data_IF_503137977239
#
_entry.id   IF_503137977239
#
_cell.length_a   1.000
_cell.length_b   1.000
_cell.length_c   1.000
_cell.angle_alpha   90.00
_cell.angle_beta   90.00
_cell.angle_gamma   90.00
#
_symmetry.space_group_name_H-M   'P 1'
#
loop_
_entity.id
_entity.type
_entity.pdbx_description
1 polymer ?
#
# COMPACT_ATOMS: atom_id res chain seq x y z
N UNK A 1 14.70 -58.81 42.81
CA UNK A 1 15.75 -59.21 42.10
C UNK A 1 15.21 -59.44 40.59
N UNK A 2 15.63 -58.51 39.66
CA UNK A 2 14.59 -59.13 38.64
C UNK A 2 14.03 -58.22 37.60
N UNK A 3 14.55 -56.69 37.24
CA UNK A 3 15.48 -56.81 35.75
C UNK A 3 14.54 -56.03 34.70
N UNK A 4 15.21 -55.01 34.43
CA UNK A 4 14.92 -54.50 32.88
C UNK A 4 13.46 -53.54 32.87
N UNK A 5 13.62 -52.58 32.15
CA UNK A 5 14.67 -52.14 30.90
C UNK A 5 13.92 -50.34 30.33
N UNK A 6 15.04 -49.65 30.72
CA UNK A 6 15.32 -48.61 29.66
C UNK A 6 15.93 -49.02 28.30
N UNK A 7 14.94 -48.71 26.98
CA UNK A 7 15.50 -47.21 26.11
C UNK A 7 15.01 -46.53 25.00
N UNK A 8 15.43 -45.56 24.93
CA UNK A 8 14.70 -44.82 23.66
C UNK A 8 13.49 -44.67 23.01
N UNK A 9 13.00 -43.40 22.96
CA UNK A 9 12.40 -42.89 21.94
C UNK A 9 12.96 -42.43 20.85
N UNK A 10 13.10 -43.41 19.73
CA UNK A 10 13.81 -43.33 18.25
C UNK A 10 12.81 -42.09 17.71
N UNK A 11 13.83 -41.47 16.61
CA UNK A 11 13.27 -40.85 15.76
C UNK A 11 12.22 -40.41 15.34
N UNK A 12 12.23 -39.06 15.01
CA UNK A 12 11.17 -37.72 14.39
C UNK A 12 10.73 -38.40 13.63
N UNK A 13 9.47 -38.21 13.26
CA UNK A 13 9.05 -37.07 11.77
C UNK A 13 8.35 -36.01 11.90
N UNK A 14 8.91 -34.88 11.25
CA UNK A 14 8.71 -33.50 10.90
C UNK A 14 7.33 -33.76 10.43
N UNK A 15 6.32 -32.85 11.02
CA UNK A 15 4.74 -32.82 10.55
C UNK A 15 5.54 -32.05 8.92
N UNK A 16 5.22 -32.55 8.18
CA UNK A 16 4.81 -32.36 6.61
C UNK A 16 4.81 -30.67 7.01
N UNK A 17 5.84 -30.10 5.85
CA UNK A 17 5.12 -29.29 5.08
C UNK A 17 4.34 -29.56 3.82
N UNK A 18 3.23 -29.54 4.60
CA UNK A 18 2.08 -29.25 3.15
C UNK A 18 2.62 -28.22 2.27
N UNK A 19 3.48 -28.32 1.39
CA UNK A 19 4.02 -27.24 0.04
C UNK A 19 2.49 -27.10 -0.13
N UNK A 20 2.11 -25.63 0.24
CA UNK A 20 0.76 -25.28 -1.08
C UNK A 20 2.21 -24.71 -2.24
N UNK A 21 1.56 -25.54 -3.44
CA UNK A 21 1.89 -25.48 -4.32
C UNK A 21 1.35 -23.54 -4.44
N UNK A 22 2.12 -22.72 -4.46
CA UNK A 22 1.74 -21.49 -4.60
C UNK A 22 1.28 -21.43 -6.24
N UNK A 23 -0.10 -21.52 -6.36
CA UNK A 23 -0.28 -21.09 -7.89
C UNK A 23 0.17 -20.06 -8.58
N UNK A 24 1.29 -20.58 -9.17
CA UNK A 24 2.62 -19.48 -9.90
C UNK A 24 1.65 -18.70 -11.08
N UNK A 25 0.77 -17.65 -10.47
CA UNK A 25 -0.13 -17.18 -11.31
C UNK A 25 -0.41 -15.98 -9.94
N UNK A 26 0.10 -15.36 -9.27
CA UNK A 26 -0.50 -14.79 -8.52
C UNK A 26 0.56 -13.06 -9.26
N UNK A 27 -0.05 -11.94 -9.62
CA UNK A 27 1.12 -11.15 -10.27
C UNK A 27 1.99 -10.36 -8.97
N UNK A 28 2.99 -11.26 -8.86
CA UNK A 28 4.07 -10.39 -7.85
C UNK A 28 3.29 -9.17 -8.09
N UNK A 29 3.09 -8.55 -6.50
CA UNK A 29 2.78 -7.24 -6.06
C UNK A 29 3.82 -6.53 -6.46
N UNK A 30 3.97 -4.93 -6.99
CA UNK A 30 4.81 -4.24 -7.53
C UNK A 30 5.96 -4.37 -5.92
N UNK A 31 7.06 -3.96 -6.36
CA UNK A 31 8.25 -4.02 -4.81
C UNK A 31 7.66 -2.59 -4.02
N UNK A 32 7.73 -1.93 -4.85
CA UNK A 32 7.17 -0.33 -4.31
C UNK A 32 5.88 -0.22 -3.75
N UNK A 33 4.70 -1.06 -4.12
CA UNK A 33 3.70 -1.35 -3.23
C UNK A 33 3.44 -1.96 -1.91
N UNK A 34 4.60 -2.91 -1.73
CA UNK A 34 4.57 -3.79 -0.56
C UNK A 34 5.47 -2.96 -0.11
N UNK A 35 6.38 -2.05 -0.32
CA UNK A 35 6.94 -1.14 0.63
C UNK A 35 6.14 -0.03 1.54
N UNK A 36 5.36 0.39 0.14
CA UNK A 36 4.15 1.79 0.67
C UNK A 36 3.97 0.75 1.97
N UNK A 37 2.85 -0.57 1.71
CA UNK A 37 2.05 -1.05 2.77
C UNK A 37 2.66 -0.68 4.23
N UNK A 38 4.15 -1.65 3.97
CA UNK A 38 4.92 -2.00 5.15
C UNK A 38 5.29 -0.46 5.88
N UNK A 39 5.38 0.67 5.01
CA UNK A 39 5.55 2.36 5.75
C UNK A 39 4.72 2.65 6.49
N UNK A 40 3.57 2.07 5.88
CA UNK A 40 2.01 2.64 6.77
C UNK A 40 1.81 1.40 7.24
N UNK A 41 2.32 0.48 8.06
CA UNK A 41 2.48 -0.65 9.04
C UNK A 41 2.45 -0.03 10.25
N UNK A 42 1.67 -0.39 11.22
CA UNK A 42 2.12 0.26 12.51
C UNK A 42 1.96 2.16 12.63
N UNK A 43 1.28 2.45 11.98
CA UNK A 43 0.59 3.92 11.87
C UNK A 43 -0.08 4.12 13.59
N UNK A 44 0.18 5.27 13.80
CA UNK A 44 -0.48 5.57 15.43
C UNK A 44 -1.04 6.94 15.02
N UNK A 45 -0.83 7.80 13.96
CA UNK A 45 -0.78 9.16 13.83
C UNK A 45 -2.62 9.93 14.46
N UNK A 46 -3.37 8.75 14.42
CA UNK A 46 -4.81 9.52 14.41
C UNK A 46 -5.26 10.53 12.56
N UNK A 47 -6.34 10.74 12.99
CA UNK A 47 -6.63 11.77 11.54
C UNK A 47 -5.54 12.47 11.19
N UNK A 48 -5.12 13.35 12.60
CA UNK A 48 -4.20 14.49 12.42
C UNK A 48 -2.70 14.19 11.43
N UNK A 49 -1.79 12.66 11.96
CA UNK A 49 -0.81 12.33 11.18
C UNK A 49 -1.44 11.50 10.26
N UNK A 50 -2.76 12.12 8.75
CA UNK A 50 -2.44 10.77 8.26
C UNK A 50 -1.89 11.48 6.56
N UNK A 51 -1.97 12.66 6.61
CA UNK A 51 -1.38 13.10 5.40
C UNK A 51 0.05 12.80 5.45
N UNK A 52 0.68 13.29 6.58
CA UNK A 52 2.25 13.36 6.66
C UNK A 52 2.71 12.13 6.27
N UNK A 53 1.46 11.12 7.34
CA UNK A 53 2.35 9.29 6.64
C UNK A 53 2.12 8.90 5.42
N UNK A 54 1.08 9.31 5.32
CA UNK A 54 1.14 9.08 3.46
C UNK A 54 1.90 9.40 2.63
N UNK A 55 1.94 10.91 3.02
CA UNK A 55 3.25 11.68 2.16
C UNK A 55 4.50 11.21 2.38
N UNK A 56 4.96 10.56 3.18
CA UNK A 56 6.28 10.31 3.77
C UNK A 56 6.51 8.65 3.40
N UNK A 57 5.36 7.76 3.52
CA UNK A 57 5.30 6.39 3.18
C UNK A 57 5.83 6.63 1.29
N UNK A 58 4.64 7.32 0.76
CA UNK A 58 4.89 7.63 -0.62
C UNK A 58 6.05 8.16 -1.12
N UNK A 59 6.66 8.36 -0.82
CA UNK A 59 8.13 9.37 -0.77
C UNK A 59 9.02 8.35 -0.83
N UNK A 60 9.66 7.40 -0.01
CA UNK A 60 10.08 6.27 0.34
C UNK A 60 9.97 5.89 -1.13
N UNK A 61 8.96 5.49 -1.83
CA UNK A 61 9.06 4.58 -2.64
C UNK A 61 9.25 5.04 -4.35
N UNK A 62 9.41 6.45 -3.92
CA UNK A 62 9.58 7.25 -5.28
C UNK A 62 8.14 7.97 -5.55
N UNK A 63 7.51 8.07 -5.24
CA UNK A 63 6.11 8.37 -5.92
C UNK A 63 5.46 9.65 -5.03
N UNK A 64 4.56 10.29 -5.03
CA UNK A 64 3.97 11.73 -5.04
C UNK A 64 2.35 11.56 -4.67
N UNK A 65 2.44 11.96 -3.21
CA UNK A 65 0.55 12.68 -2.73
C UNK A 65 0.47 13.14 -3.65
N UNK A 66 -0.75 13.48 -4.39
CA UNK A 66 -1.47 14.23 -5.11
C UNK A 66 -2.37 14.91 -3.91
N UNK A 67 -3.59 14.42 -3.74
CA UNK A 67 -4.79 14.87 -3.02
C UNK A 67 -5.01 14.33 -1.45
N UNK A 68 -4.98 15.03 -0.34
CA UNK A 68 -6.15 14.69 0.75
C UNK A 68 -7.40 15.08 0.67
N UNK A 69 -8.62 13.88 0.47
CA UNK A 69 -9.81 14.22 1.00
C UNK A 69 -10.22 13.31 1.74
N UNK A 70 -11.35 14.46 2.37
CA UNK A 70 -12.76 12.79 3.48
C UNK A 70 -13.14 12.17 2.37
N UNK A 71 -13.10 11.20 2.99
CA UNK A 71 -14.16 9.93 1.63
C UNK A 71 -15.25 9.94 1.87
N UNK A 72 -15.94 10.97 2.85
CA UNK A 72 -17.56 11.00 2.81
C UNK A 72 -18.02 11.22 1.55
N UNK A 73 -18.97 10.75 1.04
CA UNK A 73 -19.24 10.94 -0.54
C UNK A 73 -18.58 10.45 -1.96
N UNK A 74 -17.57 9.66 -1.60
CA UNK A 74 -16.79 9.03 -2.43
C UNK A 74 -16.64 6.77 -1.78
N UNK A 75 -16.04 7.18 -0.62
CA UNK A 75 -16.16 5.60 0.30
C UNK A 75 -16.92 5.67 1.27
N UNK A 76 -17.83 4.86 1.76
CA UNK A 76 -18.53 5.01 2.90
C UNK A 76 -18.01 3.98 4.19
N UNK A 77 -17.01 3.18 3.70
CA UNK A 77 -15.76 2.44 4.93
C UNK A 77 -14.70 3.38 5.45
N UNK A 78 -14.73 4.43 4.71
CA UNK A 78 -13.31 4.99 5.36
C UNK A 78 -13.82 6.78 5.48
N UNK A 79 -12.53 6.99 6.55
CA UNK A 79 -12.88 8.47 6.89
C UNK A 79 -12.12 9.49 6.19
N UNK A 80 -10.80 9.31 5.46
CA UNK A 80 -10.42 9.63 4.87
C UNK A 80 -9.77 9.15 3.50
N UNK A 81 -9.30 9.72 2.93
CA UNK A 81 -8.52 9.01 1.25
C UNK A 81 -7.92 10.06 0.81
N UNK A 82 -6.40 9.37 0.46
CA UNK A 82 -5.09 10.24 0.32
C UNK A 82 -4.74 9.43 -1.45
N UNK A 83 -4.83 10.21 -2.24
CA UNK A 83 -4.53 10.14 -3.75
C UNK A 83 -3.02 10.01 -3.64
N UNK A 84 -2.18 8.95 -4.18
CA UNK A 84 -0.79 8.79 -5.14
C UNK A 84 -0.64 8.36 -6.28
N UNK A 85 0.13 9.31 -6.40
CA UNK A 85 1.04 8.46 -7.66
C UNK A 85 2.30 7.72 -7.65
N UNK A 86 2.31 6.46 -7.98
CA UNK A 86 3.44 5.63 -7.19
C UNK A 86 4.19 4.74 -8.42
N UNK A 87 5.40 4.76 -8.61
CA UNK A 87 6.23 4.09 -9.94
C UNK A 87 5.39 2.22 -9.86
N UNK A 88 5.11 1.80 -10.85
CA UNK A 88 4.72 0.48 -11.21
C UNK A 88 5.52 -0.19 -12.24
N UNK A 89 7.36 -0.12 -12.06
CA UNK A 89 8.21 -1.09 -12.01
C UNK A 89 8.57 -0.08 -13.58
N UNK A 90 10.18 0.47 -13.72
CA UNK A 90 10.86 0.95 -15.01
C UNK A 90 10.15 2.26 -14.68
N UNK A 91 9.27 3.32 -15.99
CA UNK A 91 9.45 4.08 -16.22
C UNK A 91 7.75 4.21 -15.89
N UNK A 92 6.82 3.67 -16.12
CA UNK A 92 5.39 3.64 -15.67
C UNK A 92 5.28 4.29 -14.21
N UNK A 93 3.93 4.84 -14.20
CA UNK A 93 3.33 5.22 -12.89
C UNK A 93 2.23 4.95 -13.01
N UNK A 94 1.75 4.65 -11.57
CA UNK A 94 0.08 4.12 -11.14
C UNK A 94 -0.43 4.94 -9.87
N UNK A 95 -1.75 5.14 -10.23
CA UNK A 95 -2.57 5.82 -8.97
C UNK A 95 -3.11 4.60 -8.55
N UNK A 96 -3.09 4.97 -6.84
CA UNK A 96 -3.58 4.14 -5.97
C UNK A 96 -4.22 4.73 -4.77
N UNK A 97 -5.31 4.18 -4.14
CA UNK A 97 -5.30 5.31 -2.67
C UNK A 97 -4.70 4.83 -1.64
N UNK A 98 -4.40 5.62 -0.18
CA UNK A 98 -4.49 5.30 1.02
C UNK A 98 -5.28 5.73 1.63
N UNK A 99 -6.28 4.64 2.09
CA UNK A 99 -7.48 5.15 3.11
C UNK A 99 -7.35 4.90 4.31
N UNK A 100 -7.72 6.16 5.41
CA UNK A 100 -7.99 5.93 6.72
C UNK A 100 -9.21 4.99 7.31
N UNK A 101 -9.52 4.62 7.67
CA UNK A 101 -10.38 3.78 8.57
C UNK A 101 -11.59 4.34 9.60
N UNK A 102 -12.20 4.47 9.78
CA UNK A 102 -13.63 4.77 10.30
C UNK A 102 -13.04 5.31 11.42
N UNK A 103 -12.49 5.39 12.71
CA UNK A 103 -11.61 4.41 13.42
C UNK A 103 -10.47 5.82 13.56
N UNK A 104 -9.99 5.95 12.35
CA UNK A 104 -8.56 6.59 12.09
C UNK A 104 -7.54 5.46 13.09
N UNK A 105 -7.68 4.70 13.04
CA UNK A 105 -6.43 4.32 13.91
C UNK A 105 -5.56 3.14 12.75
N UNK A 106 -5.98 2.74 11.42
CA UNK A 106 -5.26 1.70 10.59
C UNK A 106 -5.20 2.74 8.85
N UNK A 107 -4.45 2.67 8.23
CA UNK A 107 -4.06 3.35 6.51
C UNK A 107 -4.09 2.49 6.03
N UNK A 108 -5.15 1.98 5.03
CA UNK A 108 -5.25 0.87 4.02
C UNK A 108 -4.76 1.53 2.30
N UNK A 109 -4.21 0.48 2.25
CA UNK A 109 -3.84 0.66 0.70
C UNK A 109 -4.58 -0.43 0.18
N UNK A 110 -5.26 0.81 -1.29
CA UNK A 110 -6.32 0.31 -1.90
C UNK A 110 -5.94 0.68 -3.77
N UNK A 111 -6.50 -0.30 -4.16
CA UNK A 111 -6.42 -0.51 -5.74
C UNK A 111 -7.58 0.57 -6.34
N UNK A 112 -8.09 1.23 -7.46
CA UNK A 112 -8.93 2.00 -8.43
C UNK A 112 -9.92 1.18 -8.32
N UNK A 113 -11.34 0.98 -8.38
CA UNK A 113 -12.49 0.34 -8.38
C UNK A 113 -13.63 1.48 -9.35
N UNK A 114 -14.38 0.41 -9.59
CA UNK A 114 -15.67 1.44 -9.96
C UNK A 114 -16.28 2.22 -10.02
N UNK A 115 -16.42 1.94 -8.02
CA UNK A 115 -17.06 3.31 -7.10
C UNK A 115 -15.58 4.66 -7.13
N UNK A 116 -14.63 4.36 -7.76
CA UNK A 116 -13.75 5.54 -7.49
C UNK A 116 -13.11 6.27 -9.09
N UNK A 117 -13.74 5.45 -10.25
CA UNK A 117 -13.98 6.00 -11.01
C UNK A 117 -13.88 7.09 -11.48
N UNK A 118 -13.86 7.81 -11.18
CA UNK A 118 -14.74 9.74 -11.12
C UNK A 118 -13.44 10.05 -10.62
N UNK A 119 -13.27 9.53 -9.80
CA UNK A 119 -11.54 10.15 -8.63
C UNK A 119 -10.44 9.85 -9.43
N UNK A 120 -10.57 8.42 -10.27
CA UNK A 120 -9.35 8.13 -11.28
C UNK A 120 -9.41 9.06 -12.65
N UNK A 121 -10.64 9.36 -13.05
CA UNK A 121 -10.83 10.50 -13.88
C UNK A 121 -9.94 11.78 -13.76
N UNK A 122 -10.57 11.87 -12.73
CA UNK A 122 -10.13 13.30 -12.09
C UNK A 122 -8.74 13.41 -11.81
N UNK A 123 -8.02 11.98 -11.41
CA UNK A 123 -6.50 12.36 -11.11
C UNK A 123 -5.94 12.03 -12.23
N UNK A 124 -6.23 11.40 -13.97
CA UNK A 124 -5.61 11.11 -15.09
C UNK A 124 -5.45 12.71 -15.49
N UNK A 125 -6.70 13.58 -15.69
CA UNK A 125 -6.73 14.88 -16.09
C UNK A 125 -5.41 15.47 -14.83
N UNK A 126 -5.72 15.48 -14.05
CA UNK A 126 -4.58 16.28 -13.30
C UNK A 126 -3.24 15.97 -13.33
N UNK A 127 -2.57 14.88 -13.50
CA UNK A 127 -1.59 14.35 -13.48
C UNK A 127 -0.75 15.29 -15.20
N UNK A 128 -1.85 14.85 -16.39
CA UNK A 128 -1.84 15.21 -17.48
C UNK A 128 -1.79 16.81 -17.58
N UNK A 129 -2.78 17.72 -16.73
CA UNK A 129 -2.33 19.28 -16.36
C UNK A 129 -0.63 19.47 -16.14
N UNK A 130 -0.06 18.58 -14.67
CA UNK A 130 1.15 19.12 -14.41
C UNK A 130 2.24 18.49 -15.40
N UNK A 131 1.97 17.48 -16.41
CA UNK A 131 3.11 16.93 -17.74
C UNK A 131 2.97 18.48 -18.05
N UNK A 132 1.94 18.98 -18.84
CA UNK A 132 2.15 20.13 -19.55
C UNK A 132 2.32 21.52 -19.06
N UNK A 133 2.30 21.64 -18.04
CA UNK A 133 2.91 22.68 -17.28
C UNK A 133 4.55 23.25 -17.64
N UNK A 134 4.57 23.76 -18.30
CA UNK A 134 6.17 24.05 -18.62
C UNK A 134 7.14 24.56 -17.73
N UNK A 135 8.48 23.74 -17.32
CA UNK A 135 8.90 24.50 -15.94
C UNK A 135 9.48 25.64 -16.50
N UNK A 136 8.57 26.60 -16.12
CA UNK A 136 9.27 27.67 -15.71
C UNK A 136 8.69 28.65 -14.94
N UNK A 137 9.61 28.47 -13.73
CA UNK A 137 9.90 29.15 -12.72
C UNK A 137 11.36 29.67 -12.26
N UNK A 138 12.33 29.01 -13.24
CA UNK A 138 14.16 29.17 -12.99
C UNK A 138 14.40 30.11 -14.74
N UNK A 139 14.14 31.87 -14.10
CA UNK A 139 13.94 32.34 -14.64
C UNK A 139 13.25 33.73 -14.23
N UNK A 140 13.88 34.10 -12.69
CA UNK A 140 14.20 35.26 -12.37
C UNK A 140 14.69 35.82 -11.35
N UNK A 141 16.18 36.07 -11.65
CA UNK A 141 17.87 36.66 -11.02
C UNK A 141 17.39 38.06 -10.87
#
# INVERSE_FOLDING_TARGET
>A
MGTKKSPDIAAKPSPASTGVAADASEPALPLELLELELSLDGFSGGEAGFCEAVRTAARAVGGELLFDLPATGLISEYRRLAVLWIPEGGENMRIIFAALDLDGAEIRVLEPSEETEHLLSFTDAFVDLLQRLPERLDDAA
#
